data_IF_651789569995
#
_entry.id   IF_651789569995
#
_cell.length_a   1.000
_cell.length_b   1.000
_cell.length_c   1.000
_cell.angle_alpha   90.00
_cell.angle_beta   90.00
_cell.angle_gamma   90.00
#
_symmetry.space_group_name_H-M   'P 1'
#
loop_
_entity.id
_entity.type
_entity.pdbx_description
1 polymer ?
#
# COMPACT_ATOMS: atom_id res chain seq x y z
N UNK A 1 17.74 65.70 -4.80
CA UNK A 1 19.14 64.37 -4.29
C UNK A 1 18.10 63.28 -4.24
N UNK A 2 18.21 62.84 -5.61
CA UNK A 2 17.86 61.44 -5.45
C UNK A 2 18.60 60.73 -5.22
N UNK A 3 18.35 59.30 -4.11
CA UNK A 3 19.13 58.69 -3.56
C UNK A 3 18.59 57.26 -4.99
N UNK A 4 19.07 56.83 -5.86
CA UNK A 4 18.84 55.25 -5.93
C UNK A 4 18.63 54.38 -5.57
N UNK A 5 18.01 53.77 -4.84
CA UNK A 5 18.15 52.38 -4.22
C UNK A 5 18.16 51.55 -4.98
N UNK A 6 19.43 50.81 -5.23
CA UNK A 6 20.23 49.83 -5.92
C UNK A 6 19.58 48.16 -5.10
N UNK A 7 18.25 47.71 -5.61
CA UNK A 7 17.80 46.55 -5.78
C UNK A 7 18.90 45.92 -6.00
N UNK A 8 19.50 44.88 -5.30
CA UNK A 8 20.35 43.94 -5.47
C UNK A 8 19.32 42.49 -6.41
N UNK A 9 19.60 42.62 -7.52
CA UNK A 9 19.23 41.32 -8.24
C UNK A 9 19.63 40.16 -7.72
N UNK A 10 19.22 39.36 -7.18
CA UNK A 10 19.51 38.24 -6.77
C UNK A 10 19.51 37.14 -8.09
N UNK A 11 20.90 36.68 -8.28
CA UNK A 11 21.45 35.39 -9.33
C UNK A 11 20.35 33.94 -9.54
N UNK A 12 19.12 34.24 -10.03
CA UNK A 12 18.71 32.70 -10.33
C UNK A 12 19.65 31.66 -11.13
N UNK A 13 19.31 30.66 -10.53
CA UNK A 13 20.46 29.36 -11.25
C UNK A 13 19.33 28.46 -11.94
N UNK A 14 19.19 28.03 -12.98
CA UNK A 14 18.08 27.17 -12.89
C UNK A 14 19.26 25.32 -12.65
N UNK A 15 18.10 24.90 -12.19
CA UNK A 15 18.89 23.39 -12.03
C UNK A 15 17.72 22.45 -12.65
N UNK A 16 18.39 21.02 -12.44
CA UNK A 16 17.53 19.80 -12.86
C UNK A 16 17.29 18.92 -12.05
N UNK A 17 15.79 18.70 -11.53
CA UNK A 17 15.59 17.70 -10.42
C UNK A 17 14.92 16.22 -11.77
N UNK A 18 15.43 15.33 -11.21
CA UNK A 18 14.82 13.73 -12.24
C UNK A 18 13.64 14.38 -11.20
N UNK A 19 11.99 13.74 -12.01
CA UNK A 19 10.97 13.59 -11.78
C UNK A 19 10.73 12.30 -11.19
N UNK A 20 11.41 11.13 -10.46
CA UNK A 20 11.13 10.16 -10.66
C UNK A 20 11.87 9.75 -9.53
N UNK A 21 12.97 10.03 -8.89
CA UNK A 21 14.28 10.34 -8.46
C UNK A 21 14.69 11.08 -7.44
N UNK A 22 14.02 12.31 -7.70
CA UNK A 22 15.06 13.62 -7.45
C UNK A 22 16.12 14.02 -7.39
N UNK A 23 16.97 13.05 -8.17
CA UNK A 23 18.35 13.36 -8.88
C UNK A 23 18.79 15.23 -9.01
N UNK A 24 19.37 15.96 -8.47
CA UNK A 24 19.71 16.89 -8.59
C UNK A 24 20.66 16.97 -10.09
N UNK A 25 20.74 17.96 -11.10
CA UNK A 25 21.67 18.20 -11.79
C UNK A 25 22.00 19.71 -12.43
N UNK A 26 23.44 19.92 -12.75
CA UNK A 26 23.61 21.13 -13.02
C UNK A 26 23.12 21.67 -14.53
N UNK A 27 22.71 20.64 -15.34
CA UNK A 27 23.04 20.45 -16.88
C UNK A 27 21.33 19.22 -17.00
N UNK A 28 20.24 19.86 -18.15
CA UNK A 28 19.51 18.53 -17.88
C UNK A 28 19.90 17.19 -19.15
N UNK A 29 19.73 16.00 -18.43
CA UNK A 29 20.36 14.86 -19.12
C UNK A 29 19.21 13.80 -19.51
N UNK A 30 19.07 13.40 -20.59
CA UNK A 30 18.52 12.97 -20.94
C UNK A 30 18.02 11.16 -20.74
N UNK A 31 19.23 10.94 -19.48
CA UNK A 31 18.68 9.89 -18.78
C UNK A 31 19.57 10.05 -17.03
N UNK A 32 18.79 9.98 -16.23
CA UNK A 32 19.28 10.18 -14.80
C UNK A 32 20.36 8.53 -14.71
N UNK A 33 21.61 9.20 -13.80
CA UNK A 33 22.05 8.47 -13.68
C UNK A 33 22.01 7.36 -12.38
N UNK A 34 21.03 8.23 -11.33
CA UNK A 34 20.69 7.78 -10.33
C UNK A 34 19.83 6.53 -10.21
N UNK A 35 18.74 6.71 -10.98
CA UNK A 35 17.16 5.68 -11.43
C UNK A 35 17.67 4.67 -12.36
N UNK A 36 18.04 5.67 -13.71
CA UNK A 36 18.17 4.72 -15.02
C UNK A 36 17.66 4.98 -15.64
N UNK A 37 16.21 5.61 -15.39
CA UNK A 37 14.83 6.36 -16.21
C UNK A 37 15.23 7.53 -17.28
N UNK A 38 14.79 7.22 -18.35
CA UNK A 38 15.02 8.54 -19.21
C UNK A 38 14.04 9.44 -19.36
N UNK A 39 14.12 10.54 -20.34
CA UNK A 39 13.23 11.91 -20.17
C UNK A 39 12.70 12.52 -18.74
N UNK A 40 13.38 12.38 -17.85
CA UNK A 40 12.91 12.60 -16.32
C UNK A 40 13.18 14.21 -15.68
N UNK A 41 13.73 14.94 -16.37
CA UNK A 41 14.88 16.18 -15.83
C UNK A 41 13.54 17.20 -16.08
N UNK A 42 13.36 17.77 -14.69
CA UNK A 42 12.23 19.11 -15.02
C UNK A 42 13.36 20.09 -14.98
N UNK A 43 13.28 21.40 -15.21
CA UNK A 43 13.94 22.63 -15.12
C UNK A 43 12.99 23.88 -14.30
N UNK A 44 14.16 23.56 -12.90
CA UNK A 44 13.64 24.71 -11.92
C UNK A 44 14.57 25.99 -11.51
N UNK A 45 14.04 26.65 -11.30
CA UNK A 45 14.66 27.85 -10.69
C UNK A 45 14.89 28.06 -9.12
N UNK A 46 16.02 27.60 -8.80
CA UNK A 46 16.33 28.05 -7.32
C UNK A 46 17.10 29.61 -7.13
N UNK A 47 16.77 30.18 -6.28
CA UNK A 47 17.69 31.89 -5.36
C UNK A 47 18.95 31.02 -5.26
N UNK A 48 19.87 31.50 -5.10
CA UNK A 48 20.99 31.81 -4.45
C UNK A 48 21.29 32.49 -2.97
N UNK A 49 20.38 32.67 -2.46
CA UNK A 49 20.73 33.45 -1.13
C UNK A 49 21.13 32.67 -0.36
N UNK A 50 21.62 32.59 0.25
CA UNK A 50 22.30 31.75 1.59
C UNK A 50 22.74 32.83 2.49
N UNK A 51 21.43 33.37 2.59
CA UNK A 51 21.07 34.40 3.98
C UNK A 51 20.88 33.33 4.77
N UNK A 52 21.82 33.60 6.04
CA UNK A 52 21.65 32.65 7.03
C UNK A 52 20.03 32.53 7.22
N UNK A 53 19.62 30.88 7.30
CA UNK A 53 18.30 30.90 7.82
C UNK A 53 18.40 31.15 9.04
N UNK A 54 17.20 32.29 10.05
CA UNK A 54 17.43 32.51 11.20
C UNK A 54 17.41 31.39 11.95
N UNK A 55 18.12 30.72 12.49
CA UNK A 55 18.19 29.54 13.40
C UNK A 55 16.84 29.37 14.21
N UNK A 56 16.81 30.61 14.57
CA UNK A 56 16.13 30.83 16.22
C UNK A 56 14.44 30.50 15.92
N UNK A 57 13.73 30.47 14.92
CA UNK A 57 12.32 30.14 14.29
C UNK A 57 12.27 28.99 14.34
N UNK A 58 13.37 28.18 13.88
CA UNK A 58 13.39 26.29 14.08
C UNK A 58 13.93 25.61 15.17
N UNK A 59 14.46 26.04 16.52
CA UNK A 59 14.80 25.10 17.46
C UNK A 59 13.68 24.80 18.18
N UNK A 60 13.64 23.61 18.12
CA UNK A 60 12.50 22.19 18.89
C UNK A 60 13.36 21.47 19.97
N UNK A 61 14.65 21.69 19.90
CA UNK A 61 14.99 20.98 21.08
C UNK A 61 15.54 21.60 21.97
N UNK A 62 15.66 21.39 23.60
CA UNK A 62 16.16 21.93 24.52
C UNK A 62 17.19 20.58 25.05
N UNK A 63 17.77 19.59 24.35
CA UNK A 63 19.13 18.53 24.50
C UNK A 63 20.04 18.83 23.67
N UNK A 64 21.31 19.32 24.30
CA UNK A 64 22.47 19.22 23.37
C UNK A 64 22.72 17.74 23.06
N UNK A 65 22.68 17.32 21.98
CA UNK A 65 23.01 15.75 20.72
C UNK A 65 24.35 15.80 21.13
N UNK A 66 24.71 15.23 22.63
CA UNK A 66 26.13 14.96 22.75
C UNK A 66 26.28 13.30 22.70
N UNK A 67 27.56 12.86 21.88
CA UNK A 67 27.87 11.75 21.38
C UNK A 67 27.61 10.44 22.57
N UNK A 68 27.17 9.34 22.52
CA UNK A 68 27.12 8.53 24.01
C UNK A 68 27.31 7.37 23.37
N UNK A 69 27.85 6.24 24.28
CA UNK A 69 28.38 5.29 23.92
C UNK A 69 26.76 4.30 23.57
N UNK A 70 26.80 3.14 22.69
CA UNK A 70 25.27 2.78 22.60
C UNK A 70 25.07 1.72 23.61
N UNK A 71 25.62 1.63 24.44
CA UNK A 71 25.52 0.40 25.74
C UNK A 71 24.81 1.30 26.87
N UNK A 72 24.73 2.61 26.84
CA UNK A 72 24.38 3.72 27.98
C UNK A 72 23.18 3.87 27.34
N UNK A 73 22.60 4.09 26.11
CA UNK A 73 21.37 4.44 25.73
C UNK A 73 20.13 3.41 26.46
N UNK A 74 19.89 3.59 27.25
CA UNK A 74 18.14 2.62 27.56
C UNK A 74 18.14 2.32 26.17
N UNK A 75 17.49 1.31 25.69
CA UNK A 75 16.55 1.10 24.74
C UNK A 75 14.77 0.09 25.47
N UNK A 76 14.74 2.02 26.66
CA UNK A 76 13.08 1.70 26.71
C UNK A 76 12.41 1.14 25.65
N UNK A 77 11.26 0.86 25.55
CA UNK A 77 10.27 0.51 24.18
C UNK A 77 9.60 1.43 24.35
N UNK A 78 10.02 2.90 23.77
CA UNK A 78 8.89 3.83 23.25
C UNK A 78 7.56 3.57 23.23
N UNK A 79 6.60 3.66 23.60
CA UNK A 79 5.17 3.46 24.00
C UNK A 79 4.66 3.69 22.45
N UNK A 80 4.16 2.88 21.66
CA UNK A 80 4.02 3.12 20.56
C UNK A 80 2.24 4.09 21.12
N UNK A 81 2.17 4.82 19.67
CA UNK A 81 0.77 5.20 19.81
C UNK A 81 -0.20 4.40 19.52
N UNK A 82 -1.31 3.58 20.02
CA UNK A 82 -2.41 2.52 19.56
C UNK A 82 -3.41 3.73 18.86
N UNK A 83 -3.22 3.50 16.79
CA UNK A 83 -4.00 4.54 16.40
C UNK A 83 -6.01 3.93 16.27
N UNK A 84 -6.05 3.16 17.38
CA UNK A 84 -7.60 2.78 17.16
C UNK A 84 -7.96 2.46 15.92
N UNK A 85 -6.99 2.06 15.63
CA UNK A 85 -7.50 0.93 14.53
C UNK A 85 -6.63 0.26 13.92
N UNK A 86 -7.27 -1.51 13.99
CA UNK A 86 -6.01 -2.42 13.81
C UNK A 86 -5.34 -2.75 12.81
N UNK A 87 -5.77 -2.67 11.73
CA UNK A 87 -5.44 -2.39 10.39
C UNK A 87 -4.44 -1.85 9.78
N UNK A 88 -4.66 -0.28 10.53
CA UNK A 88 -3.82 0.86 10.24
C UNK A 88 -1.90 0.23 11.63
N UNK A 89 -2.53 -0.08 12.70
CA UNK A 89 -1.64 -0.56 13.82
C UNK A 89 -0.84 -1.85 13.11
N UNK A 90 -1.60 -2.43 12.63
CA UNK A 90 -0.77 -3.75 11.73
C UNK A 90 -0.26 -3.20 10.92
N UNK A 91 0.08 -2.54 10.10
CA UNK A 91 1.02 -2.37 8.69
C UNK A 91 2.39 -1.08 9.71
N UNK A 92 1.59 -0.55 10.66
CA UNK A 92 2.51 0.28 10.94
C UNK A 92 3.60 -0.34 11.99
N UNK A 93 3.40 -1.90 12.29
CA UNK A 93 4.09 -2.76 13.50
C UNK A 93 3.43 -2.83 14.81
N UNK A 94 2.67 -2.19 15.19
CA UNK A 94 1.90 -2.39 16.33
C UNK A 94 1.47 -0.84 16.82
N UNK A 95 1.38 0.07 15.96
CA UNK A 95 1.17 1.29 16.52
C UNK A 95 1.91 2.82 15.96
N UNK A 96 1.97 3.73 15.90
CA UNK A 96 2.70 5.16 15.91
C UNK A 96 3.73 4.99 16.12
N UNK A 97 5.00 5.26 15.79
CA UNK A 97 6.71 5.71 17.00
C UNK A 97 6.77 6.54 17.04
N UNK A 98 6.42 7.49 18.42
CA UNK A 98 7.19 8.96 18.26
C UNK A 98 8.57 9.06 17.37
N UNK A 99 8.37 10.46 17.45
CA UNK A 99 9.23 11.07 16.35
C UNK A 99 9.51 10.78 15.07
N UNK A 100 8.59 10.00 14.50
CA UNK A 100 8.32 9.05 13.08
C UNK A 100 8.04 10.33 12.35
N UNK A 101 8.10 9.74 10.83
CA UNK A 101 7.57 10.81 9.56
C UNK A 101 7.01 9.52 8.84
N UNK A 102 5.68 9.52 8.87
CA UNK A 102 4.74 8.22 8.15
C UNK A 102 4.51 9.31 6.70
N UNK A 103 4.36 8.27 5.64
CA UNK A 103 3.61 8.74 4.55
C UNK A 103 2.82 7.90 3.90
N UNK A 104 1.24 8.50 3.65
CA UNK A 104 0.39 7.42 3.22
C UNK A 104 -0.01 7.84 1.72
N UNK A 105 0.80 7.29 1.25
CA UNK A 105 0.54 7.41 -0.81
C UNK A 105 -0.53 6.91 -0.91
N UNK A 106 -1.15 6.91 -2.73
CA UNK A 106 -2.26 6.73 -2.90
C UNK A 106 -2.85 7.26 -4.17
N UNK A 107 -3.28 6.72 -5.05
CA UNK A 107 -4.18 7.40 -6.38
C UNK A 107 -5.26 8.62 -5.58
N UNK A 108 -5.20 9.81 -6.09
CA UNK A 108 -6.32 10.48 -5.59
C UNK A 108 -8.04 10.12 -5.52
N UNK A 109 -8.61 10.41 -4.61
CA UNK A 109 -9.98 9.70 -4.01
C UNK A 109 -10.21 8.15 -3.35
N UNK A 110 -9.12 8.02 -3.01
CA UNK A 110 -9.07 6.43 -2.96
C UNK A 110 -9.17 6.20 -1.49
N UNK A 111 -9.02 7.26 -0.23
CA UNK A 111 -9.61 7.13 0.45
C UNK A 111 -8.38 7.44 2.10
N UNK A 112 -7.32 7.57 1.41
CA UNK A 112 -6.24 8.44 2.45
C UNK A 112 -6.83 9.86 3.26
N UNK A 113 -7.26 10.35 2.92
CA UNK A 113 -7.81 11.57 3.85
C UNK A 113 -9.25 10.80 4.36
N UNK A 114 -9.93 10.32 4.56
CA UNK A 114 -10.98 9.40 4.88
C UNK A 114 -9.94 8.68 6.12
N UNK A 115 -9.30 8.25 5.67
CA UNK A 115 -8.65 7.06 6.99
C UNK A 115 -7.97 7.83 7.83
N UNK A 116 -7.15 9.03 7.36
CA UNK A 116 -6.56 9.39 8.30
C UNK A 116 -7.26 10.87 9.06
N UNK A 117 -8.29 11.33 9.01
CA UNK A 117 -9.10 11.60 9.30
C UNK A 117 -10.14 10.99 10.64
N UNK A 118 -10.64 9.82 9.89
CA UNK A 118 -11.23 9.16 10.83
C UNK A 118 -10.51 8.52 12.00
N UNK A 119 -9.07 8.21 11.63
CA UNK A 119 -8.54 7.88 13.28
C UNK A 119 -7.85 8.62 14.15
N UNK A 120 -7.78 9.95 13.55
CA UNK A 120 -7.60 10.76 14.80
C UNK A 120 -8.93 11.26 15.23
N UNK A 121 -9.67 11.64 14.65
CA UNK A 121 -11.36 11.61 15.13
C UNK A 121 -11.35 10.68 16.52
N UNK A 122 -10.98 9.24 16.19
CA UNK A 122 -11.03 8.36 16.98
C UNK A 122 -10.19 8.25 18.59
N UNK A 123 -8.31 9.21 18.35
CA UNK A 123 -7.96 9.34 19.22
C UNK A 123 -8.25 10.59 20.31
N UNK A 124 -9.11 10.25 21.04
CA UNK A 124 -9.92 10.95 22.22
C UNK A 124 -9.18 11.82 23.30
N UNK A 125 -7.74 11.15 23.71
CA UNK A 125 -7.32 11.55 24.56
C UNK A 125 -5.87 11.95 23.94
N UNK A 126 -5.80 12.25 23.14
CA UNK A 126 -4.18 12.38 22.18
C UNK A 126 -4.60 14.06 21.39
N UNK A 127 -4.03 15.34 21.65
CA UNK A 127 -4.19 16.74 21.28
C UNK A 127 -3.52 16.38 19.35
N UNK A 128 -4.37 16.50 18.62
CA UNK A 128 -4.12 16.31 17.55
C UNK A 128 -4.06 17.71 16.53
N UNK A 129 -3.42 18.06 15.30
CA UNK A 129 -3.13 19.03 14.84
C UNK A 129 -3.34 18.65 12.93
N UNK A 130 -4.10 18.59 12.12
CA UNK A 130 -4.76 18.57 10.98
C UNK A 130 -4.48 19.91 10.19
N UNK A 131 -3.45 19.58 9.51
CA UNK A 131 -3.15 20.55 8.54
C UNK A 131 -3.74 20.58 6.98
N UNK A 132 -4.61 21.25 6.47
CA UNK A 132 -5.39 21.16 5.28
C UNK A 132 -4.91 22.32 4.21
N UNK A 133 -3.97 21.45 3.07
CA UNK A 133 -3.64 22.54 2.25
C UNK A 133 -5.03 22.15 0.54
N UNK A 134 -6.14 21.16 0.81
CA UNK A 134 -6.47 20.64 -0.03
C UNK A 134 -8.12 21.44 0.04
N UNK A 135 -8.06 21.13 1.51
CA UNK A 135 -9.62 20.83 1.64
C UNK A 135 -9.80 22.05 2.70
N UNK A 136 -11.37 23.01 2.77
CA UNK A 136 -11.51 24.05 3.49
C UNK A 136 -12.03 23.16 5.16
N UNK A 137 -11.92 24.32 6.06
CA UNK A 137 -12.44 23.84 7.28
C UNK A 137 -13.85 23.17 7.43
N UNK A 138 -14.80 23.51 6.68
CA UNK A 138 -16.30 23.46 6.24
C UNK A 138 -16.28 22.11 5.86
N UNK A 139 -15.23 21.92 4.73
CA UNK A 139 -15.85 20.32 3.97
C UNK A 139 -15.01 19.34 4.86
N UNK A 140 -13.80 19.70 6.10
CA UNK A 140 -13.25 18.91 6.34
C UNK A 140 -14.61 18.71 7.43
N UNK A 141 -15.02 19.31 8.21
CA UNK A 141 -16.24 19.26 9.08
C UNK A 141 -17.56 18.39 8.54
N UNK A 142 -17.94 18.93 7.35
CA UNK A 142 -18.87 18.00 6.94
C UNK A 142 -18.70 16.17 6.45
N UNK A 143 -16.98 16.19 6.54
CA UNK A 143 -16.84 14.18 6.00
C UNK A 143 -16.67 14.23 7.25
N UNK A 144 -16.15 15.20 8.67
CA UNK A 144 -16.54 14.50 9.87
C UNK A 144 -17.66 14.13 10.84
N UNK A 145 -18.71 14.64 10.21
CA UNK A 145 -20.21 14.49 10.19
C UNK A 145 -20.76 13.48 9.77
N UNK A 146 -20.07 13.08 8.71
CA UNK A 146 -20.19 11.31 7.84
C UNK A 146 -19.78 10.76 8.39
N UNK A 147 -18.93 11.05 9.46
CA UNK A 147 -17.84 9.87 10.01
C UNK A 147 -19.09 9.58 11.68
N UNK A 148 -19.60 10.32 11.72
CA UNK A 148 -20.36 10.41 13.16
C UNK A 148 -19.11 10.34 14.47
N UNK A 149 -18.51 11.02 13.79
CA UNK A 149 -17.33 11.17 15.48
C UNK A 149 -16.74 12.44 15.79
N UNK A 150 -16.70 12.17 16.92
CA UNK A 150 -16.47 13.82 17.41
C UNK A 150 -15.73 13.55 18.40
N UNK A 151 -14.87 15.23 18.13
CA UNK A 151 -13.27 15.28 19.03
C UNK A 151 -12.76 16.31 19.01
N UNK A 152 -12.79 16.87 20.38
CA UNK A 152 -12.33 18.21 21.23
C UNK A 152 -11.13 18.18 20.87
N UNK A 153 -10.25 17.07 21.27
CA UNK A 153 -8.58 17.27 20.53
C UNK A 153 -7.89 17.46 19.27
N UNK A 154 -9.28 17.30 17.91
CA UNK A 154 -8.62 17.61 17.04
C UNK A 154 -8.61 18.84 16.56
N UNK A 155 -7.28 19.77 16.43
CA UNK A 155 -7.26 20.88 16.03
C UNK A 155 -7.55 20.91 14.49
N UNK A 156 -8.25 21.71 13.79
CA UNK A 156 -8.08 22.19 12.04
C UNK A 156 -7.86 23.89 11.75
N UNK A 157 -6.50 23.38 10.93
CA UNK A 157 -5.64 24.59 10.32
C UNK A 157 -5.63 24.36 9.00
N UNK A 158 -6.37 25.67 8.27
CA UNK A 158 -6.20 25.55 6.44
C UNK A 158 -5.15 26.40 6.27
N UNK A 159 -3.93 25.84 6.39
CA UNK A 159 -2.36 26.88 5.94
C UNK A 159 -1.61 25.78 5.60
N UNK A 160 -0.73 26.43 4.08
CA UNK A 160 0.09 25.96 3.24
C UNK A 160 1.63 26.01 3.25
N UNK A 161 1.88 27.43 4.15
CA UNK A 161 2.94 27.85 4.02
C UNK A 161 3.30 27.20 5.39
N UNK A 162 4.69 26.70 5.62
CA UNK A 162 5.23 25.56 6.59
C UNK A 162 5.66 26.47 7.50
N UNK A 163 6.31 27.43 7.27
CA UNK A 163 6.61 28.68 8.74
C UNK A 163 5.59 28.97 9.64
N UNK A 164 4.43 29.28 8.67
CA UNK A 164 3.06 29.28 9.68
C UNK A 164 2.44 28.43 10.08
N UNK A 165 2.31 26.91 9.54
CA UNK A 165 2.12 25.66 9.75
C UNK A 165 3.12 25.36 11.67
N UNK A 166 4.54 25.99 11.17
CA UNK A 166 5.50 25.50 12.71
C UNK A 166 4.85 26.28 13.31
N UNK A 167 4.65 28.04 13.33
CA UNK A 167 4.14 28.67 13.93
C UNK A 167 2.92 28.38 14.92
N UNK A 168 1.97 27.60 14.04
CA UNK A 168 0.51 27.40 14.85
C UNK A 168 1.12 25.74 15.79
N UNK A 169 2.17 24.85 15.42
CA UNK A 169 2.13 23.56 15.97
C UNK A 169 2.98 24.48 17.27
N UNK A 170 3.87 25.29 17.56
CA UNK A 170 4.63 25.90 18.76
C UNK A 170 3.29 26.26 19.52
N UNK A 171 2.24 26.61 19.08
CA UNK A 171 1.03 27.52 19.72
C UNK A 171 0.47 26.65 20.23
N UNK A 172 -0.12 25.37 19.67
CA UNK A 172 -0.94 24.39 19.73
C UNK A 172 -0.14 23.10 20.98
N UNK A 173 0.96 23.03 20.55
CA UNK A 173 1.82 21.86 21.44
C UNK A 173 1.05 20.67 20.92
N UNK A 174 0.43 20.16 19.42
CA UNK A 174 0.02 18.83 19.45
C UNK A 174 1.19 18.05 20.42
N UNK A 175 0.39 16.75 20.22
CA UNK A 175 0.46 15.27 20.36
C UNK A 175 1.39 14.75 19.07
N UNK A 176 0.14 15.00 18.20
CA UNK A 176 0.15 14.10 16.64
C UNK A 176 0.01 15.54 15.67
N UNK A 177 1.03 15.70 14.50
CA UNK A 177 0.45 16.41 13.67
C UNK A 177 -0.01 15.52 12.08
N UNK A 178 -0.79 16.14 11.67
CA UNK A 178 -1.04 16.00 9.98
C UNK A 178 -0.88 16.75 9.06
N UNK A 179 -0.64 16.46 8.21
CA UNK A 179 -0.44 17.19 6.46
C UNK A 179 -1.08 16.38 5.65
N UNK A 180 -2.05 17.54 5.39
CA UNK A 180 -2.93 16.71 3.76
C UNK A 180 -3.05 17.86 3.20
N UNK A 181 -2.64 17.99 1.41
CA UNK A 181 -1.33 16.72 1.00
C UNK A 181 0.07 17.36 1.46
N UNK A 182 1.14 16.87 1.05
CA UNK A 182 2.43 17.73 1.09
C UNK A 182 2.78 18.17 0.03
N UNK A 183 2.11 17.78 -1.45
CA UNK A 183 1.93 18.62 -2.57
C UNK A 183 1.60 19.93 -2.96
N UNK A 184 0.80 20.53 -1.48
CA UNK A 184 0.04 22.00 -1.70
C UNK A 184 1.13 22.47 -0.58
N UNK A 185 2.05 21.97 0.03
CA UNK A 185 3.05 22.54 1.17
C UNK A 185 3.83 23.19 0.39
N UNK A 186 4.43 24.31 1.02
CA UNK A 186 5.47 25.51 0.65
C UNK A 186 6.19 25.89 1.49
N UNK A 187 7.60 26.16 1.08
CA UNK A 187 8.45 26.94 1.92
C UNK A 187 9.01 28.37 0.99
N UNK A 188 8.81 29.50 1.48
CA UNK A 188 9.38 31.18 1.19
C UNK A 188 10.55 30.84 0.81
N UNK A 189 11.70 30.10 1.36
CA UNK A 189 13.05 30.08 0.84
C UNK A 189 13.12 29.55 -0.44
N UNK A 190 12.24 28.74 -0.93
CA UNK A 190 12.43 28.34 -2.67
C UNK A 190 11.45 29.37 -3.03
N UNK A 191 11.54 29.96 -4.77
CA UNK A 191 11.27 30.00 -5.67
C UNK A 191 10.38 29.52 -6.79
N UNK A 192 10.51 27.99 -6.30
CA UNK A 192 9.55 27.27 -7.13
C UNK A 192 8.16 26.99 -6.44
N UNK A 193 7.55 26.89 -7.29
CA UNK A 193 5.84 26.19 -7.73
C UNK A 193 5.69 25.33 -6.28
N UNK A 194 4.51 25.78 -5.36
CA UNK A 194 3.82 24.40 -4.70
C UNK A 194 3.93 23.41 -5.97
N UNK A 195 3.86 21.86 -5.03
CA UNK A 195 3.90 20.94 -5.44
C UNK A 195 4.87 20.65 -6.23
N UNK A 196 6.00 21.60 -6.83
CA UNK A 196 7.36 21.06 -7.48
C UNK A 196 8.32 19.67 -6.86
N UNK A 197 8.63 19.40 -7.29
CA UNK A 197 9.97 18.25 -6.84
C UNK A 197 10.85 19.21 -5.85
N UNK A 198 11.50 20.14 -5.58
CA UNK A 198 12.19 20.72 -5.12
C UNK A 198 11.26 21.49 -3.48
N UNK A 199 10.44 21.44 -3.87
CA UNK A 199 9.48 21.86 -2.54
C UNK A 199 9.06 21.16 -1.62
N UNK A 200 8.59 19.97 -2.17
CA UNK A 200 7.97 18.39 -1.66
C UNK A 200 9.16 18.15 -0.93
N UNK A 201 10.15 18.48 -1.57
CA UNK A 201 11.39 17.65 -0.75
C UNK A 201 11.89 18.33 0.25
N UNK A 202 11.76 19.67 0.30
CA UNK A 202 12.06 20.91 1.17
C UNK A 202 11.29 20.68 2.43
N UNK A 203 9.72 20.66 1.85
CA UNK A 203 9.25 20.68 3.44
C UNK A 203 9.08 19.20 3.91
N UNK A 204 9.29 18.04 3.63
CA UNK A 204 9.57 16.92 3.87
C UNK A 204 10.60 16.85 4.70
N UNK A 205 11.77 17.52 4.29
CA UNK A 205 13.26 17.44 4.90
C UNK A 205 12.85 18.20 6.65
N UNK A 206 12.08 19.30 6.21
CA UNK A 206 11.63 20.18 7.26
C UNK A 206 10.90 19.66 8.66
N UNK A 207 10.05 19.10 8.21
CA UNK A 207 8.97 18.38 8.75
C UNK A 207 9.65 17.06 9.46
N UNK A 208 10.72 16.29 8.74
CA UNK A 208 10.85 15.28 9.65
C UNK A 208 11.92 15.86 10.44
N UNK A 209 13.12 16.62 10.26
CA UNK A 209 13.70 17.34 11.04
C UNK A 209 12.73 18.15 12.47
N UNK A 210 11.57 18.63 12.47
CA UNK A 210 10.86 18.82 13.47
C UNK A 210 10.31 17.64 14.35
N UNK A 211 9.69 16.46 13.82
CA UNK A 211 9.22 15.25 14.35
C UNK A 211 10.43 14.94 14.53
N UNK A 212 11.72 15.02 14.84
CA UNK A 212 12.73 14.38 14.97
C UNK A 212 13.19 14.90 16.28
N UNK A 213 13.40 16.48 16.01
CA UNK A 213 13.72 17.38 17.40
C UNK A 213 11.99 17.19 17.97
N UNK A 214 11.11 17.50 17.99
CA UNK A 214 10.45 17.73 18.88
C UNK A 214 9.65 16.46 19.72
N UNK A 215 9.80 15.07 19.14
CA UNK A 215 9.53 13.72 19.56
C UNK A 215 7.84 13.88 18.91
N UNK A 216 7.45 14.45 18.27
CA UNK A 216 5.63 14.56 17.92
C UNK A 216 6.17 13.49 16.37
N UNK A 217 5.41 12.87 16.32
CA UNK A 217 5.25 11.74 15.23
C UNK A 217 3.78 12.65 14.17
N UNK A 218 4.54 12.43 12.85
CA UNK A 218 3.86 13.33 11.89
C UNK A 218 3.39 12.32 10.45
N UNK A 219 2.21 11.93 10.93
CA UNK A 219 1.36 11.51 9.64
C UNK A 219 1.08 12.81 8.10
N UNK A 220 2.14 12.13 7.01
CA UNK A 220 1.73 12.98 5.81
C UNK A 220 1.03 12.34 4.69
N UNK A 221 0.10 12.82 4.46
CA UNK A 221 -0.55 12.54 3.28
C UNK A 221 0.04 12.81 1.74
N UNK A 222 0.04 12.23 0.66
CA UNK A 222 0.48 11.85 -0.70
C UNK A 222 -0.06 10.93 -1.55
N UNK A 223 -0.49 12.51 -2.71
CA UNK A 223 -0.37 11.58 -4.00
C UNK A 223 0.14 10.76 -4.89
N UNK A 224 -0.19 9.78 -5.33
CA UNK A 224 0.41 8.77 -6.23
C UNK A 224 0.15 9.20 -7.26
N UNK A 225 0.54 9.26 -8.70
CA UNK A 225 0.10 9.47 -10.17
C UNK A 225 0.50 8.00 -10.63
N UNK A 226 -0.63 7.73 -11.93
CA UNK A 226 0.07 6.31 -12.56
C UNK A 226 1.08 6.40 -13.57
N UNK A 227 1.63 7.48 -13.82
CA UNK A 227 2.59 7.97 -15.31
C UNK A 227 3.68 8.77 -13.98
N UNK A 228 4.02 9.04 -13.08
CA UNK A 228 4.99 9.32 -12.20
C UNK A 228 5.52 10.59 -12.61
N UNK A 229 5.07 11.29 -13.25
CA UNK A 229 5.15 12.96 -13.31
C UNK A 229 5.41 13.81 -12.84
N UNK A 230 4.60 14.18 -11.61
CA UNK A 230 4.55 14.49 -10.35
C UNK A 230 5.09 13.81 -9.27
N UNK A 231 5.93 14.89 -8.26
CA UNK A 231 7.10 14.39 -7.29
C UNK A 231 5.96 13.01 -6.33
N UNK A 232 5.95 11.87 -6.83
CA UNK A 232 5.52 10.84 -6.12
C UNK A 232 6.67 9.80 -5.58
N UNK A 233 6.06 9.00 -4.55
CA UNK A 233 6.47 8.50 -3.09
C UNK A 233 7.26 8.23 -3.20
N UNK A 234 8.57 8.34 -4.16
CA UNK A 234 9.55 7.76 -4.95
C UNK A 234 11.00 8.51 -4.38
N UNK A 235 10.41 10.17 -4.63
CA UNK A 235 11.44 11.41 -4.15
C UNK A 235 11.23 11.36 -2.61
N UNK A 236 9.88 11.04 -1.84
CA UNK A 236 10.22 11.42 -0.09
C UNK A 236 10.10 9.54 0.25
N UNK A 237 9.98 8.87 -0.30
CA UNK A 237 10.74 7.19 0.25
C UNK A 237 11.77 7.62 0.93
N UNK A 238 13.04 8.02 0.60
CA UNK A 238 14.10 8.34 1.11
C UNK A 238 14.27 9.23 2.57
N UNK A 239 13.59 10.54 2.58
CA UNK A 239 13.12 10.99 3.90
C UNK A 239 12.45 10.42 4.70
N UNK A 240 11.25 9.87 4.37
CA UNK A 240 10.20 9.69 6.00
C UNK A 240 10.79 8.00 5.97
N UNK A 241 10.53 7.78 7.62
CA UNK A 241 10.51 6.56 8.01
C UNK A 241 9.93 5.23 7.99
N UNK A 242 8.50 5.88 7.00
CA UNK A 242 7.59 5.01 6.89
C UNK A 242 6.80 5.04 5.84
N UNK A 243 6.66 4.59 4.43
CA UNK A 243 5.61 4.47 3.14
C UNK A 243 5.01 3.59 3.60
N UNK A 244 3.26 4.13 3.57
CA UNK A 244 2.37 3.70 3.55
C UNK A 244 1.51 3.77 2.08
N UNK A 245 1.29 2.72 1.30
CA UNK A 245 0.73 2.60 -0.25
C UNK A 245 -0.83 1.95 0.06
N UNK A 246 -1.72 2.98 -0.23
CA UNK A 246 -3.27 2.52 -0.58
C UNK A 246 -3.70 1.90 -1.46
N UNK A 247 -4.19 0.96 -1.85
CA UNK A 247 -3.97 0.37 -3.31
C UNK A 247 -5.89 0.24 -3.20
N UNK A 248 -6.50 0.15 -4.35
CA UNK A 248 -7.81 -0.22 -4.95
C UNK A 248 -7.79 -0.06 -5.92
N UNK A 249 -9.16 -0.54 -6.10
CA UNK A 249 -10.44 0.05 -7.62
C UNK A 249 -11.04 0.98 -7.13
N UNK A 250 -11.48 1.65 -7.81
CA UNK A 250 -13.00 2.50 -7.35
C UNK A 250 -14.24 2.03 -7.84
N UNK A 251 -14.13 0.97 -8.49
CA UNK A 251 -14.91 0.07 -8.75
C UNK A 251 -15.48 -0.97 -7.71
N UNK A 252 -14.30 -1.20 -7.28
CA UNK A 252 -14.51 -2.29 -5.76
C UNK A 252 -14.41 -1.62 -4.17
N UNK A 253 -15.33 -2.46 -3.25
CA UNK A 253 -15.91 -1.88 -1.98
C UNK A 253 -14.41 -1.84 -1.11
N UNK A 254 -13.35 -2.66 -1.38
CA UNK A 254 -12.04 -3.45 -0.55
C UNK A 254 -10.95 -2.24 -1.20
N UNK A 255 -10.32 -1.86 -0.05
CA UNK A 255 -8.91 -0.93 -0.21
C UNK A 255 -7.90 -1.53 0.86
N UNK A 256 -6.75 -1.52 0.11
CA UNK A 256 -5.40 -2.29 0.63
C UNK A 256 -4.39 -1.72 0.75
N UNK A 257 -4.08 -1.31 2.65
CA UNK A 257 -3.14 -0.57 2.96
C UNK A 257 -1.92 -1.32 3.04
N UNK A 258 -0.98 -0.68 2.32
CA UNK A 258 0.72 -1.98 2.10
C UNK A 258 1.43 -0.89 2.27
N UNK A 259 2.38 -1.96 3.53
CA UNK A 259 3.73 -1.43 3.76
C UNK A 259 4.79 -1.50 2.65
N UNK A 260 5.00 -0.65 2.25
CA UNK A 260 6.44 -0.36 1.35
C UNK A 260 7.72 -0.09 1.84
N UNK A 261 7.75 0.81 3.00
CA UNK A 261 9.04 1.04 3.80
C UNK A 261 8.62 1.04 4.90
N UNK A 262 9.14 0.41 5.97
CA UNK A 262 8.68 0.35 7.29
C UNK A 262 10.24 0.53 8.52
N UNK A 263 11.03 1.22 8.72
CA UNK A 263 12.19 1.34 9.96
C UNK A 263 11.64 0.51 10.98
N UNK A 264 10.54 0.36 11.73
CA UNK A 264 10.02 0.23 12.86
C UNK A 264 9.08 -0.77 12.67
N UNK A 265 8.98 -1.99 11.88
CA UNK A 265 8.41 -3.11 11.54
C UNK A 265 8.99 -3.86 10.02
N UNK A 266 7.68 -4.90 9.97
CA UNK A 266 7.76 -5.51 9.29
C UNK A 266 7.39 -4.97 7.62
N UNK A 267 7.49 -5.08 6.27
CA UNK A 267 6.89 -4.45 5.46
C UNK A 267 6.02 -5.42 4.45
N UNK A 268 6.13 -6.71 5.17
CA UNK A 268 5.24 -7.60 4.76
C UNK A 268 3.98 -7.94 5.34
N UNK A 269 3.25 -6.64 6.29
CA UNK A 269 1.84 -6.58 6.55
C UNK A 269 1.45 -5.44 5.76
N UNK A 270 -0.05 -5.98 5.74
CA UNK A 270 -1.03 -4.97 5.16
C UNK A 270 -2.64 -4.76 6.25
N UNK A 271 -3.13 -4.26 6.38
CA UNK A 271 -4.66 -3.73 6.23
C UNK A 271 -5.51 -3.71 5.39
N UNK A 272 -6.55 -4.22 5.52
CA UNK A 272 -7.79 -4.32 4.66
C UNK A 272 -9.15 -3.45 4.98
N UNK A 273 -9.21 -2.36 4.22
CA UNK A 273 -10.40 -1.73 4.48
C UNK A 273 -11.56 -1.95 3.67
N UNK A 274 -12.61 -2.06 3.62
CA UNK A 274 -13.92 -1.70 3.44
C UNK A 274 -14.46 0.07 3.10
N UNK A 275 -14.97 0.40 2.32
CA UNK A 275 -15.43 1.91 1.66
C UNK A 275 -16.57 1.62 1.68
N UNK A 276 -17.42 2.49 2.68
CA UNK A 276 -18.90 2.54 3.34
C UNK A 276 -18.93 4.16 3.05
N UNK A 277 -20.38 4.23 2.97
CA UNK A 277 -21.21 5.61 3.35
C UNK A 277 -20.44 6.50 4.24
N UNK A 278 -20.34 5.82 5.69
CA UNK A 278 -19.66 6.34 6.87
C UNK A 278 -17.86 5.98 7.19
N UNK A 279 -17.47 6.19 5.84
CA UNK A 279 -16.15 6.09 6.06
C UNK A 279 -15.43 4.41 5.81
N UNK A 280 -14.12 4.32 6.42
CA UNK A 280 -13.68 3.49 6.23
C UNK A 280 -13.99 2.17 7.37
N UNK A 281 -14.38 0.64 6.69
CA UNK A 281 -14.52 -0.46 8.07
C UNK A 281 -12.78 -1.37 7.44
N UNK A 282 -12.76 -1.82 8.84
CA UNK A 282 -11.71 -2.27 9.23
C UNK A 282 -11.85 -3.98 8.97
N UNK A 283 -11.20 -4.39 7.84
CA UNK A 283 -12.18 -5.92 7.19
C UNK A 283 -10.96 -6.58 8.39
N UNK A 284 -11.61 -7.31 9.25
CA UNK A 284 -10.86 -8.21 10.50
C UNK A 284 -10.53 -9.82 9.52
N UNK A 285 -11.53 -9.95 9.14
CA UNK A 285 -11.70 -11.33 8.40
C UNK A 285 -11.65 -11.25 7.10
N UNK A 286 -11.10 -10.88 6.07
CA UNK A 286 -11.46 -10.76 4.67
C UNK A 286 -11.80 -12.21 4.00
N UNK A 287 -11.12 -13.56 4.04
CA UNK A 287 -11.93 -14.61 4.25
C UNK A 287 -13.19 -14.90 4.25
N UNK A 288 -13.70 -14.72 5.26
CA UNK A 288 -15.32 -14.27 4.94
C UNK A 288 -16.32 -13.27 4.08
N UNK A 289 -15.68 -12.30 3.06
CA UNK A 289 -16.09 -11.61 2.48
C UNK A 289 -15.93 -11.83 1.01
N UNK A 290 -14.49 -12.83 0.94
CA UNK A 290 -14.07 -12.99 -0.29
C UNK A 290 -14.92 -13.91 -0.97
N UNK A 291 -15.23 -15.15 -0.34
CA UNK A 291 -15.76 -15.96 0.08
C UNK A 291 -17.55 -15.95 -0.83
N UNK A 292 -17.98 -16.27 -1.77
CA UNK A 292 -19.69 -16.27 -2.30
C UNK A 292 -20.13 -17.68 -1.26
N UNK A 293 -21.25 -16.82 -0.34
CA UNK A 293 -22.30 -17.45 0.47
C UNK A 293 -22.99 -18.19 -0.18
N UNK A 294 -23.29 -18.42 -1.25
CA UNK A 294 -24.11 -19.12 -2.62
C UNK A 294 -23.96 -20.80 -2.02
N UNK A 295 -25.41 -21.82 -2.36
CA UNK A 295 -25.25 -22.89 -1.73
C UNK A 295 -25.37 -24.23 -3.05
N UNK A 296 -25.31 -22.88 -4.37
CA UNK A 296 -25.00 -24.06 -5.70
C UNK A 296 -23.97 -23.94 -5.81
N UNK A 297 -23.32 -25.13 -6.32
CA UNK A 297 -22.14 -25.69 -7.04
C UNK A 297 -21.96 -25.68 -8.29
N UNK A 298 -21.24 -24.31 -8.37
CA UNK A 298 -21.12 -23.59 -10.02
C UNK A 298 -19.63 -24.01 -10.29
N UNK A 299 -19.94 -24.08 -11.52
CA UNK A 299 -18.69 -24.67 -12.51
C UNK A 299 -17.90 -23.46 -12.83
N UNK A 300 -16.22 -23.89 -12.87
CA UNK A 300 -15.96 -22.88 -12.99
C UNK A 300 -15.27 -21.60 -11.50
N UNK A 301 -15.55 -22.13 -9.91
CA UNK A 301 -15.18 -21.55 -9.22
C UNK A 301 -14.21 -22.42 -8.24
N UNK A 302 -13.67 -21.97 -7.59
CA UNK A 302 -12.42 -22.70 -6.42
C UNK A 302 -12.01 -21.90 -5.72
N UNK A 303 -11.63 -22.48 -4.54
CA UNK A 303 -11.09 -21.75 -3.29
C UNK A 303 -9.86 -21.22 -2.77
N UNK A 304 -8.48 -20.65 -3.51
CA UNK A 304 -7.53 -20.78 -2.81
C UNK A 304 -7.22 -20.27 -1.22
N UNK A 305 -6.34 -20.99 -1.06
CA UNK A 305 -5.74 -20.17 0.38
C UNK A 305 -4.05 -19.59 -0.16
N UNK A 306 -4.49 -18.45 -0.04
CA UNK A 306 -3.15 -17.36 -0.37
C UNK A 306 -2.63 -16.97 0.82
N UNK A 307 -1.55 -16.21 0.32
CA UNK A 307 -1.03 -15.08 1.59
C UNK A 307 -0.47 -13.93 0.99
N UNK A 308 -0.85 -12.88 1.32
CA UNK A 308 -0.55 -11.66 0.91
C UNK A 308 0.65 -11.02 2.21
N UNK A 309 2.05 -11.09 2.09
CA UNK A 309 3.06 -10.25 2.77
C UNK A 309 3.44 -11.95 4.17
N UNK A 310 2.05 -11.09 5.00
CA UNK A 310 2.28 -12.06 6.56
C UNK A 310 0.91 -13.27 6.67
N UNK A 311 -0.02 -12.44 5.85
CA UNK A 311 -1.51 -12.46 6.44
C UNK A 311 -1.95 -14.00 5.42
N UNK A 312 -2.29 -15.19 5.87
CA UNK A 312 -3.30 -15.90 5.53
C UNK A 312 -4.85 -15.31 4.98
N UNK A 313 -5.51 -16.17 3.34
CA UNK A 313 -6.67 -15.59 3.44
C UNK A 313 -7.12 -16.50 2.42
N UNK A 314 -8.44 -17.00 2.74
CA UNK A 314 -8.67 -17.91 1.37
C UNK A 314 -10.14 -16.54 0.42
N UNK A 315 -9.79 -16.96 -0.72
CA UNK A 315 -10.40 -16.65 -1.47
C UNK A 315 -10.97 -16.75 -3.01
N UNK A 316 -11.73 -16.50 -3.47
CA UNK A 316 -12.84 -17.44 -4.54
C UNK A 316 -12.11 -16.64 -5.91
N UNK A 317 -11.80 -17.73 -6.81
CA UNK A 317 -11.19 -17.44 -7.88
C UNK A 317 -12.03 -18.05 -9.11
N UNK A 318 -12.61 -17.20 -9.62
CA UNK A 318 -13.93 -17.50 -10.73
C UNK A 318 -12.93 -17.96 -12.37
N UNK A 319 -13.29 -18.29 -12.94
CA UNK A 319 -12.88 -18.72 -14.49
C UNK A 319 -14.34 -18.90 -15.23
N UNK A 320 -14.38 -18.54 -16.66
CA UNK A 320 -14.78 -18.75 -17.30
C UNK A 320 -14.42 -19.22 -19.08
N UNK A 321 -14.94 -20.08 -19.34
CA UNK A 321 -14.17 -20.97 -20.46
C UNK A 321 -15.00 -20.59 -21.41
N UNK A 322 -15.16 -20.52 -22.68
CA UNK A 322 -16.20 -20.46 -24.10
C UNK A 322 -15.20 -21.04 -24.97
N UNK A 323 -15.95 -21.35 -26.22
CA UNK A 323 -15.74 -21.60 -27.84
C UNK A 323 -15.36 -19.79 -28.34
N UNK A 324 -14.37 -19.57 -28.90
CA UNK A 324 -13.98 -18.35 -29.24
C UNK A 324 -15.02 -17.98 -30.31
N UNK A 325 -15.39 -16.84 -30.47
CA UNK A 325 -17.01 -16.63 -31.49
C UNK A 325 -16.17 -16.21 -32.56
N UNK A 326 -14.97 -15.51 -32.85
CA UNK A 326 -14.62 -14.78 -33.76
C UNK A 326 -13.40 -14.59 -33.66
N UNK A 327 -12.87 -16.12 -33.82
CA UNK A 327 -11.73 -16.85 -34.50
C UNK A 327 -10.01 -16.57 -33.86
N UNK A 328 -10.03 -14.98 -33.17
CA UNK A 328 -9.18 -15.03 -32.06
C UNK A 328 -9.52 -15.03 -30.79
N UNK A 329 -8.82 -15.38 -29.97
CA UNK A 329 -9.29 -16.11 -28.22
C UNK A 329 -9.06 -15.36 -27.89
N UNK A 330 -9.84 -14.63 -26.64
CA UNK A 330 -10.00 -13.65 -25.93
C UNK A 330 -9.52 -14.30 -24.79
N UNK A 331 -8.68 -13.47 -23.61
CA UNK A 331 -8.13 -13.69 -22.54
C UNK A 331 -7.72 -12.43 -22.08
N UNK A 332 -8.37 -12.50 -20.93
CA UNK A 332 -8.82 -11.53 -19.68
C UNK A 332 -8.77 -12.21 -17.95
N UNK A 333 -8.11 -11.48 -17.52
CA UNK A 333 -8.08 -11.71 -16.08
C UNK A 333 -8.14 -10.26 -15.18
N UNK A 334 -8.88 -10.09 -13.98
CA UNK A 334 -9.04 -9.84 -13.40
C UNK A 334 -8.50 -9.91 -12.05
N UNK A 335 -7.38 -9.08 -11.04
CA UNK A 335 -6.68 -9.17 -10.33
C UNK A 335 -5.67 -10.29 -9.92
N UNK A 336 -5.52 -10.83 -11.48
CA UNK A 336 -4.13 -11.95 -11.30
C UNK A 336 -3.13 -11.42 -12.62
N UNK A 337 -2.36 -12.00 -12.82
CA UNK A 337 -1.32 -11.55 -13.54
C UNK A 337 -1.74 -12.55 -15.03
N UNK A 338 -2.01 -11.27 -15.98
CA UNK A 338 -2.70 -11.96 -17.01
C UNK A 338 -1.40 -12.68 -17.91
N UNK A 339 -0.08 -12.77 -18.16
CA UNK A 339 1.33 -13.31 -18.43
C UNK A 339 1.35 -14.42 -17.67
N UNK A 340 0.86 -14.27 -16.32
CA UNK A 340 1.07 -15.97 -15.69
C UNK A 340 -0.24 -16.48 -15.91
N UNK A 341 -1.46 -16.15 -15.81
CA UNK A 341 -2.14 -16.82 -16.54
C UNK A 341 -2.40 -17.75 -18.32
N UNK A 342 -1.46 -16.73 -19.26
CA UNK A 342 -1.05 -17.40 -20.47
C UNK A 342 -0.06 -18.31 -20.22
N UNK A 343 0.98 -18.42 -19.42
CA UNK A 343 1.75 -19.43 -19.28
C UNK A 343 1.16 -21.02 -18.62
N UNK A 344 0.20 -20.74 -17.67
CA UNK A 344 -0.10 -21.46 -17.07
C UNK A 344 -1.54 -22.12 -18.12
N UNK A 345 -2.55 -21.64 -18.83
CA UNK A 345 -2.50 -22.34 -20.07
C UNK A 345 -1.96 -22.99 -20.80
N UNK A 346 -0.60 -22.56 -21.48
CA UNK A 346 0.35 -23.24 -22.05
C UNK A 346 0.69 -24.63 -21.12
N UNK A 347 0.63 -24.43 -19.91
CA UNK A 347 1.16 -25.98 -19.29
C UNK A 347 -0.32 -26.55 -19.24
N UNK A 348 -1.57 -26.25 -19.24
CA UNK A 348 -2.59 -27.18 -19.51
C UNK A 348 -2.49 -28.01 -20.86
N UNK A 349 -2.74 -27.04 -22.07
CA UNK A 349 -2.46 -27.67 -23.15
C UNK A 349 -1.26 -28.74 -23.42
N UNK A 350 0.05 -28.26 -23.08
CA UNK A 350 0.91 -28.94 -23.35
C UNK A 350 1.18 -30.36 -22.63
N UNK A 351 0.85 -30.13 -20.94
CA UNK A 351 1.42 -31.07 -20.34
C UNK A 351 0.00 -31.81 -19.95
N UNK A 352 -0.96 -31.27 -19.95
CA UNK A 352 -2.63 -31.71 -19.42
C UNK A 352 -3.24 -32.25 -20.76
N UNK A 353 -3.00 -31.55 -21.63
CA UNK A 353 -3.57 -32.54 -22.85
C UNK A 353 -4.91 -31.53 -23.53
N UNK A 354 -5.71 -30.42 -22.85
CA UNK A 354 -6.79 -29.63 -22.72
C UNK A 354 -6.38 -28.92 -24.00
N UNK A 355 -7.44 -28.57 -25.05
CA UNK A 355 -7.59 -27.67 -25.94
C UNK A 355 -8.10 -26.53 -25.48
N UNK A 356 -7.25 -25.70 -25.43
CA UNK A 356 -7.82 -24.22 -24.82
C UNK A 356 -7.15 -23.24 -25.72
N UNK A 357 -6.06 -23.62 -26.98
CA UNK A 357 -5.68 -22.46 -27.58
C UNK A 357 -6.88 -21.90 -28.23
N UNK A 358 -7.87 -22.41 -28.81
CA UNK A 358 -9.11 -21.93 -29.27
C UNK A 358 -10.66 -21.40 -28.73
N UNK A 359 -9.53 -21.13 -26.90
CA UNK A 359 -10.83 -20.85 -25.99
C UNK A 359 -10.80 -19.41 -25.73
N UNK A 360 -11.96 -19.00 -25.62
CA UNK A 360 -11.81 -17.43 -24.06
C UNK A 360 -11.41 -17.88 -23.30
N UNK A 361 -11.14 -17.24 -22.37
CA UNK A 361 -10.93 -17.60 -20.98
C UNK A 361 -10.99 -16.16 -20.60
N UNK A 362 -11.52 -16.25 -19.42
CA UNK A 362 -12.10 -15.24 -18.81
C UNK A 362 -11.66 -15.64 -16.88
N UNK A 363 -10.92 -14.58 -16.17
CA UNK A 363 -10.52 -15.17 -14.61
C UNK A 363 -10.51 -14.19 -14.09
N UNK A 364 -11.18 -14.01 -12.59
CA UNK A 364 -11.78 -13.03 -11.68
C UNK A 364 -11.16 -13.75 -10.70
N UNK A 365 -10.92 -12.58 -9.71
CA UNK A 365 -10.27 -12.97 -8.43
C UNK A 365 -11.58 -12.16 -7.52
N UNK A 366 -12.36 -13.06 -6.60
CA UNK A 366 -13.46 -12.24 -5.76
C UNK A 366 -12.36 -10.60 -5.14
N UNK A 367 -13.75 -9.53 -5.00
CA UNK A 367 -13.19 -8.70 -4.60
C UNK A 367 -12.66 -8.08 -5.08
N UNK A 368 -11.92 -7.77 -6.40
CA UNK A 368 -10.92 -7.79 -7.40
C UNK A 368 -10.20 -7.08 -6.65
N UNK A 369 -9.01 -7.92 -5.40
CA UNK A 369 -7.73 -7.91 -5.22
C UNK A 369 -6.87 -8.23 -5.72
N UNK A 370 -5.48 -7.55 -6.06
CA UNK A 370 -4.65 -8.22 -7.05
C UNK A 370 -3.98 -8.99 -6.21
N UNK A 371 -3.44 -10.12 -6.29
CA UNK A 371 -3.18 -10.95 -5.34
C UNK A 371 -1.66 -11.76 -6.44
N UNK A 372 -0.52 -11.31 -5.86
CA UNK A 372 0.52 -11.87 -6.60
C UNK A 372 1.07 -13.43 -5.91
N UNK A 373 0.40 -14.00 -5.47
CA UNK A 373 1.23 -15.29 -5.24
C UNK A 373 0.56 -16.40 -5.63
N UNK A 374 1.98 -17.16 -6.11
CA UNK A 374 1.91 -18.17 -6.84
C UNK A 374 1.26 -19.46 -6.33
N UNK A 375 1.26 -19.51 -5.06
CA UNK A 375 0.00 -20.67 -4.21
C UNK A 375 -0.72 -20.56 -4.99
N UNK A 376 -1.90 -19.44 -6.03
CA UNK A 376 -2.76 -19.21 -6.77
C UNK A 376 -3.31 -20.11 -7.42
N UNK A 377 -1.95 -20.71 -8.42
CA UNK A 377 -1.62 -21.37 -9.52
C UNK A 377 -2.37 -22.19 -9.70
N UNK A 378 -2.42 -23.23 -8.96
CA UNK A 378 -3.28 -24.35 -8.81
C UNK A 378 -5.04 -24.46 -8.90
N UNK A 379 -5.38 -23.25 -7.98
CA UNK A 379 -6.76 -22.87 -7.70
C UNK A 379 -7.05 -22.36 -8.96
N UNK A 380 -6.34 -21.54 -9.78
CA UNK A 380 -6.85 -20.63 -11.56
C UNK A 380 -6.74 -21.99 -12.11
N UNK A 381 -5.79 -23.18 -12.64
CA UNK A 381 -6.16 -24.24 -13.42
C UNK A 381 -7.19 -24.88 -12.79
N UNK A 382 -7.29 -25.35 -11.82
CA UNK A 382 -8.38 -25.66 -11.23
C UNK A 382 -9.68 -25.07 -11.39
N UNK A 383 -9.81 -23.73 -11.76
CA UNK A 383 -10.95 -22.81 -12.23
C UNK A 383 -11.54 -23.25 -13.29
N UNK A 384 -10.08 -23.08 -14.47
CA UNK A 384 -10.11 -22.66 -15.61
C UNK A 384 -10.43 -24.01 -16.28
N UNK A 385 -10.32 -25.20 -15.58
CA UNK A 385 -10.60 -26.72 -16.12
C UNK A 385 -12.43 -27.00 -15.23
N UNK A 386 -13.08 -26.62 -14.33
CA UNK A 386 -13.63 -26.81 -13.97
C UNK A 386 -14.51 -26.10 -14.80
N UNK A 387 -14.28 -24.77 -15.66
CA UNK A 387 -15.34 -24.14 -16.41
C UNK A 387 -15.25 -25.22 -17.93
N UNK A 388 -14.42 -25.64 -18.20
CA UNK A 388 -14.02 -26.21 -19.72
C UNK A 388 -14.61 -27.56 -19.96
N UNK A 389 -14.67 -28.14 -18.31
CA UNK A 389 -15.37 -29.51 -18.32
C UNK A 389 -17.16 -29.70 -17.87
N UNK A 390 -17.18 -28.65 -17.46
CA UNK A 390 -18.51 -27.88 -16.98
C UNK A 390 -19.01 -28.66 -15.87
N UNK A 391 -17.79 -29.00 -14.61
CA UNK A 391 -17.75 -29.68 -13.59
C UNK A 391 -17.56 -29.18 -12.24
N UNK A 392 -18.46 -28.85 -11.25
CA UNK A 392 -18.65 -27.94 -10.57
C UNK A 392 -16.99 -28.26 -9.44
N UNK A 393 -16.22 -27.69 -8.57
CA UNK A 393 -15.32 -28.46 -7.57
C UNK A 393 -16.20 -27.69 -6.14
N UNK A 394 -15.69 -29.49 -5.12
CA UNK A 394 -16.84 -29.04 -4.09
C UNK A 394 -16.16 -27.79 -3.52
N UNK A 395 -17.15 -27.34 -2.91
CA UNK A 395 -17.40 -25.94 -1.95
C UNK A 395 -16.41 -26.24 -0.81
N UNK A 396 -16.25 -27.20 0.03
CA UNK A 396 -15.24 -27.29 1.19
C UNK A 396 -13.95 -27.79 0.53
N UNK A 397 -13.38 -27.65 -0.53
CA UNK A 397 -12.51 -27.87 -1.04
C UNK A 397 -11.60 -26.56 -1.18
N UNK A 398 -10.48 -26.58 -0.38
CA UNK A 398 -9.42 -25.36 -0.78
C UNK A 398 -8.37 -25.98 -1.72
N UNK A 399 -7.85 -24.90 -2.26
CA UNK A 399 -6.11 -24.98 -3.15
C UNK A 399 -5.12 -24.28 -2.72
N UNK A 400 -4.04 -25.02 -2.50
CA UNK A 400 -2.93 -23.84 -2.75
C UNK A 400 -1.50 -24.65 -3.28
N UNK A 401 -0.84 -24.32 -4.23
CA UNK A 401 0.43 -24.90 -4.90
C UNK A 401 0.86 -24.31 -5.93
N UNK A 402 2.10 -23.82 -6.70
CA UNK A 402 3.11 -23.35 -7.45
C UNK A 402 2.36 -23.75 -8.74
N UNK A 403 2.46 -24.01 -9.97
CA UNK A 403 2.75 -24.61 -10.96
C UNK A 403 4.00 -24.09 -11.90
N UNK A 404 4.03 -25.01 -11.93
CA UNK A 404 5.92 -25.09 -12.69
C UNK A 404 5.47 -25.60 -14.49
N UNK A 405 6.61 -24.86 -15.22
CA UNK A 405 6.43 -25.29 -16.53
C UNK A 405 6.52 -26.65 -16.90
N UNK A 406 6.67 -27.72 -16.19
CA UNK A 406 7.19 -29.13 -16.56
C UNK A 406 5.60 -29.19 -16.12
N UNK A 407 4.16 -28.60 -15.23
CA UNK A 407 3.01 -29.54 -14.97
C UNK A 407 3.50 -30.11 -13.67
N UNK A 408 4.29 -29.68 -13.03
CA UNK A 408 5.28 -30.17 -11.38
C UNK A 408 4.54 -29.00 -10.58
N UNK A 409 3.74 -29.74 -9.37
CA UNK A 409 3.34 -28.74 -8.20
C UNK A 409 4.55 -28.13 -6.69
N UNK A 410 4.90 -27.10 -7.09
CA UNK A 410 5.89 -26.71 -6.46
C UNK A 410 5.77 -26.00 -5.17
N UNK A 411 6.33 -26.35 -4.49
CA UNK A 411 5.90 -26.05 -2.62
C UNK A 411 5.69 -24.01 -2.80
N UNK A 412 4.67 -23.88 -2.02
CA UNK A 412 4.31 -22.79 -1.72
C UNK A 412 4.96 -22.46 -0.38
N UNK A 413 5.50 -21.16 0.24
CA UNK A 413 5.73 -20.40 1.58
C UNK A 413 4.72 -20.55 2.20
N UNK A 414 4.80 -20.99 3.98
CA UNK A 414 3.73 -20.95 5.07
C UNK A 414 2.59 -21.51 5.16
N UNK A 415 2.84 -22.95 4.49
CA UNK A 415 1.70 -23.79 4.85
C UNK A 415 1.03 -24.11 5.61
N UNK A 416 1.30 -24.06 6.74
CA UNK A 416 1.32 -23.71 8.38
C UNK A 416 -0.22 -23.37 8.09
N UNK A 417 0.04 -21.71 8.02
CA UNK A 417 -0.64 -20.61 8.07
C UNK A 417 -2.00 -20.81 6.70
N UNK A 418 -1.77 -21.36 5.96
CA UNK A 418 -2.69 -21.27 4.90
C UNK A 418 -3.87 -22.75 5.24
N UNK A 419 -2.92 -23.60 5.89
CA UNK A 419 -4.00 -24.97 6.68
C UNK A 419 -4.78 -24.50 7.58
N UNK A 420 -4.53 -23.61 8.60
CA UNK A 420 -5.09 -23.06 9.65
C UNK A 420 -6.26 -21.83 9.01
N UNK A 421 -5.93 -21.44 8.32
CA UNK A 421 -6.76 -20.36 7.80
C UNK A 421 -8.08 -21.56 7.22
N UNK A 422 -7.89 -22.05 6.63
CA UNK A 422 -8.53 -23.15 5.75
C UNK A 422 -9.40 -23.55 6.67
N UNK A 423 -9.29 -24.19 7.92
CA UNK A 423 -9.49 -25.18 8.57
C UNK A 423 -10.42 -24.50 9.43
N UNK A 424 -9.54 -23.33 10.10
CA UNK A 424 -10.41 -22.08 11.06
C UNK A 424 -12.07 -22.26 10.21
N UNK A 425 -12.05 -21.86 8.74
CA UNK A 425 -13.03 -21.33 8.32
C UNK A 425 -14.53 -22.54 7.91
N UNK A 426 -13.67 -23.56 8.14
CA UNK A 426 -14.71 -25.14 8.26
C UNK A 426 -14.19 -25.62 7.19
N UNK A 427 -12.95 -25.56 5.88
CA UNK A 427 -13.31 -26.56 5.29
C UNK A 427 -12.93 -28.12 5.68
N UNK A 428 -13.50 -29.02 4.96
CA UNK A 428 -13.66 -29.91 5.14
C UNK A 428 -11.90 -30.56 4.34
N UNK A 429 -11.19 -30.08 3.47
CA UNK A 429 -10.22 -30.73 3.13
C UNK A 429 -9.60 -30.06 2.27
N UNK A 430 -8.04 -29.79 1.85
CA UNK A 430 -6.83 -29.00 1.26
C UNK A 430 -6.05 -29.47 0.78
N UNK A 431 -6.01 -29.05 -0.82
CA UNK A 431 -5.04 -29.84 -1.74
C UNK A 431 -4.14 -28.75 -1.97
N UNK A 432 -2.94 -29.55 -1.26
CA UNK A 432 -1.60 -29.09 -1.07
C UNK A 432 -0.27 -29.73 -2.23
N UNK A 433 0.83 -28.70 -2.52
CA UNK A 433 2.16 -29.33 -2.96
C UNK A 433 2.66 -30.60 -2.06
N UNK A 434 3.11 -31.83 -2.53
CA UNK A 434 3.46 -33.23 -1.51
C UNK A 434 4.70 -32.39 -1.11
N UNK A 435 5.74 -31.78 -1.26
CA UNK A 435 7.09 -31.54 -0.66
C UNK A 435 6.82 -30.59 0.52
N UNK A 436 5.63 -29.83 0.77
CA UNK A 436 5.11 -28.89 1.62
C UNK A 436 4.87 -30.00 2.97
N UNK A 437 4.30 -30.99 3.07
CA UNK A 437 3.96 -31.96 3.80
C UNK A 437 5.21 -32.12 4.90
N UNK A 438 6.61 -32.58 4.21
CA UNK A 438 7.72 -32.51 4.93
C UNK A 438 8.07 -31.91 5.84
N UNK A 439 8.08 -31.94 6.93
CA UNK A 439 8.03 -31.27 8.06
C UNK A 439 6.28 -30.33 8.86
N UNK A 440 5.91 -30.46 8.21
CA UNK A 440 4.30 -30.37 8.69
C UNK A 440 4.29 -31.50 10.08
N UNK A 441 3.97 -31.07 11.25
CA UNK A 441 3.69 -31.56 12.34
C UNK A 441 2.40 -31.05 13.45
N UNK A 442 1.59 -30.18 12.72
CA UNK A 442 0.82 -29.97 13.88
C UNK A 442 -0.80 -30.40 13.67
N UNK A 443 -1.54 -30.75 14.43
CA UNK A 443 -2.58 -31.68 14.22
C UNK A 443 -3.33 -30.93 13.76
N UNK A 444 -4.25 -31.18 13.02
CA UNK A 444 -5.01 -30.55 12.26
C UNK A 444 -6.74 -31.39 12.08
N UNK A 445 -7.38 -30.79 12.21
CA UNK A 445 -8.99 -31.46 11.67
C UNK A 445 -9.02 -31.61 10.22
N UNK A 446 -8.91 -30.82 9.44
CA UNK A 446 -8.82 -30.73 7.75
C UNK A 446 -8.00 -31.68 7.25
N UNK A 447 -9.05 -32.50 6.48
CA UNK A 447 -7.80 -33.51 5.25
C UNK A 447 -7.26 -32.77 4.39
N UNK A 448 -5.42 -33.24 4.60
CA UNK A 448 -4.62 -32.88 3.58
C UNK A 448 -5.01 -33.84 2.40
N UNK A 449 -4.31 -33.40 1.55
CA UNK A 449 -4.49 -34.45 -0.03
C UNK A 449 -2.78 -33.51 -0.67
N UNK A 450 -2.23 -34.58 -1.15
CA UNK A 450 -1.32 -33.73 -1.50
C UNK A 450 -1.01 -34.47 -2.78
N UNK A 451 0.06 -33.50 -3.67
CA UNK A 451 -0.01 -33.52 -4.98
C UNK A 451 0.91 -33.09 -5.91
N UNK A 452 1.60 -33.59 -6.61
CA UNK A 452 3.13 -33.54 -7.09
C UNK A 452 3.16 -33.04 -8.86
N UNK A 453 2.07 -33.53 -9.47
CA UNK A 453 1.91 -32.72 -10.53
C UNK A 453 0.04 -32.49 -11.05
N UNK A 454 0.35 -31.05 -11.84
CA UNK A 454 -1.43 -30.92 -12.33
C UNK A 454 -2.44 -31.95 -12.56
N UNK A 455 -1.67 -33.60 -13.11
CA UNK A 455 -3.16 -34.65 -13.69
C UNK A 455 -3.41 -35.07 -12.28
N UNK A 456 -2.57 -35.30 -11.26
CA UNK A 456 -2.80 -35.66 -9.93
C UNK A 456 -3.50 -34.79 -9.03
N UNK A 457 -3.81 -33.55 -9.12
CA UNK A 457 -4.97 -32.67 -8.49
C UNK A 457 -6.14 -33.07 -9.50
N UNK A 458 -6.27 -32.98 -10.67
CA UNK A 458 -7.65 -33.07 -11.55
C UNK A 458 -8.17 -34.13 -11.14
N UNK A 459 -7.17 -35.48 -11.40
CA UNK A 459 -7.99 -36.38 -10.60
C UNK A 459 -9.29 -36.60 -9.35
N UNK A 460 -8.03 -35.91 -8.28
CA UNK A 460 -8.26 -35.59 -7.22
C UNK A 460 -10.04 -34.80 -6.97
N UNK A 461 -10.23 -33.60 -8.07
CA UNK A 461 -10.87 -32.82 -7.83
C UNK A 461 -12.46 -33.09 -8.97
N UNK A 462 -11.89 -33.96 -10.13
CA UNK A 462 -12.70 -34.24 -11.39
C UNK A 462 -13.34 -36.00 -11.38
N UNK A 463 -12.85 -36.60 -10.78
CA UNK A 463 -12.64 -38.51 -10.44
C UNK A 463 -14.23 -38.63 -9.92
#
# INVERSE_FOLDING_TARGET
MLQQEKQSMAKLKSVYFCSNCGNESPKWMGRCPACGEWSTYVEELIRKDSAAIKEDTRSFSSGRNVPQPLKEIRADEEPRIDMQDNELNRVLGGGLVPASLVLIGGEPGIGKSTLVLQTILKLQSIKSLYVSGEESARQLKLRAERLNIENDNCLIVCETNLDKIFEHIKNTQPQLVIIDSIQTMYCDSLESSPGSISQVRECASAILKFAKQSGVPTLMVGHITKDGSIAGPKVLEHIVDTVLQFEGDQHYMYRILRSIKNRFGSTAELGIYEMNQSGLREVSNPSEMLLTKNHEELSGATISATIEGVRPFLIETQSLVSSAAYGNPQRSATGFDIRRMNMLLAVLEKRAGFKLAQKDVFLNIAGGLKINDPGMDLSVISAILSSSLDIAVAKDTCLTGEVGLSGEIRPVNRIEQRIFEAEKLGFSRIIIPDNNLKGFTSKVSIKIETVRKVEEAFRLLFS
#
